data_IF_051692672441
#
_entry.id   IF_051692672441
#
_cell.length_a   1.000
_cell.length_b   1.000
_cell.length_c   1.000
_cell.angle_alpha   90.00
_cell.angle_beta   90.00
_cell.angle_gamma   90.00
#
_symmetry.space_group_name_H-M   'P 1'
#
loop_
_entity.id
_entity.type
_entity.pdbx_description
1 polymer ?
#
# COMPACT_ATOMS: atom_id res chain seq x y z
N UNK A 1 115.45 11.24 -12.68
CA UNK A 1 115.66 12.02 -13.59
C UNK A 1 114.90 13.17 -12.98
N UNK A 2 115.52 14.24 -12.82
CA UNK A 2 115.06 15.45 -13.05
C UNK A 2 114.34 16.02 -13.28
N UNK A 3 113.68 17.79 -12.15
CA UNK A 3 113.23 18.77 -12.53
C UNK A 3 111.94 18.34 -12.20
N UNK A 4 111.26 19.49 -11.56
CA UNK A 4 110.30 20.76 -12.14
C UNK A 4 109.41 21.03 -12.87
N UNK A 5 108.37 21.80 -12.24
CA UNK A 5 108.03 22.86 -11.17
C UNK A 5 106.61 23.16 -11.30
N UNK A 6 106.04 24.42 -10.85
CA UNK A 6 104.92 25.40 -11.19
C UNK A 6 103.88 24.74 -10.30
N UNK A 7 103.50 25.30 -9.03
CA UNK A 7 102.29 26.21 -8.40
C UNK A 7 101.04 26.16 -8.86
N UNK A 8 100.28 25.80 -8.10
CA UNK A 8 98.67 26.29 -8.22
C UNK A 8 98.29 26.11 -6.78
N UNK A 9 98.19 27.76 -6.25
CA UNK A 9 97.49 27.88 -5.14
C UNK A 9 96.17 27.69 -5.19
N UNK A 10 95.37 26.60 -4.41
CA UNK A 10 93.39 26.87 -4.69
C UNK A 10 93.43 26.61 -3.03
N UNK A 11 93.76 28.03 -2.12
CA UNK A 11 92.57 28.73 -0.92
C UNK A 11 91.47 28.18 -1.27
N UNK A 12 91.08 26.80 -0.34
CA UNK A 12 89.31 26.81 -0.47
C UNK A 12 88.99 27.45 0.52
N UNK A 13 89.02 28.73 0.68
CA UNK A 13 88.09 29.31 2.49
C UNK A 13 86.89 29.36 1.80
N UNK A 14 86.27 28.13 2.68
CA UNK A 14 85.09 27.85 3.41
C UNK A 14 84.88 28.87 4.67
N UNK A 15 84.49 29.79 4.08
CA UNK A 15 83.92 30.75 4.97
C UNK A 15 82.41 30.08 5.75
N UNK A 16 82.45 28.99 6.79
CA UNK A 16 81.00 29.12 7.19
C UNK A 16 80.90 30.29 8.18
N UNK A 17 80.17 31.13 7.74
CA UNK A 17 79.40 32.27 8.53
C UNK A 17 78.88 31.86 9.64
N UNK A 18 79.56 31.75 11.03
CA UNK A 18 78.67 31.64 12.07
C UNK A 18 78.25 32.30 12.86
N UNK A 19 76.52 32.54 12.09
CA UNK A 19 75.78 33.75 12.53
C UNK A 19 75.58 33.34 14.41
N UNK A 20 75.53 34.52 15.20
CA UNK A 20 76.02 34.37 16.70
C UNK A 20 74.57 34.63 16.67
N UNK A 21 73.46 33.94 16.91
CA UNK A 21 72.33 34.86 17.08
C UNK A 21 71.78 33.38 18.88
N UNK A 22 71.52 34.17 19.49
CA UNK A 22 71.78 33.81 21.01
C UNK A 22 70.22 33.47 21.54
N UNK A 23 69.31 34.19 20.70
CA UNK A 23 67.74 34.23 21.26
C UNK A 23 67.15 35.08 20.11
N UNK A 24 65.52 34.47 20.40
CA UNK A 24 64.40 34.81 19.49
C UNK A 24 63.44 35.28 20.45
N UNK A 25 62.71 36.62 19.68
CA UNK A 25 61.21 36.31 20.55
C UNK A 25 60.40 35.52 19.37
N UNK A 26 59.53 34.80 19.83
CA UNK A 26 58.82 33.96 19.81
C UNK A 26 57.04 34.92 19.83
N UNK A 27 56.20 35.18 18.71
CA UNK A 27 54.87 35.41 19.15
C UNK A 27 54.15 34.98 18.42
N UNK A 28 52.56 34.82 19.04
CA UNK A 28 51.99 34.01 18.59
C UNK A 28 50.64 34.57 18.19
N UNK A 29 49.38 34.66 17.18
CA UNK A 29 48.64 35.34 17.01
C UNK A 29 47.56 35.41 17.92
N UNK A 30 47.42 34.42 19.04
CA UNK A 30 46.50 34.41 20.27
C UNK A 30 47.56 34.52 21.37
N UNK A 31 47.07 35.95 22.44
CA UNK A 31 47.93 35.53 23.39
C UNK A 31 47.59 34.62 24.54
N UNK A 32 46.71 33.95 24.46
CA UNK A 32 46.49 32.91 25.62
C UNK A 32 46.97 31.35 24.99
N UNK A 33 47.44 31.36 23.45
CA UNK A 33 48.09 30.57 23.20
C UNK A 33 49.53 29.63 24.39
N UNK A 34 49.68 28.73 24.85
CA UNK A 34 50.97 28.06 25.69
C UNK A 34 51.80 27.71 24.75
N UNK A 35 53.20 27.93 24.98
CA UNK A 35 54.34 27.64 24.17
C UNK A 35 55.15 26.53 25.36
N UNK A 36 55.43 25.88 24.85
CA UNK A 36 55.95 25.04 25.58
C UNK A 36 57.47 24.04 25.01
N UNK A 37 58.61 23.93 25.36
CA UNK A 37 60.07 23.63 24.96
C UNK A 37 59.73 21.93 24.34
N UNK A 38 60.40 21.44 23.79
CA UNK A 38 60.50 20.34 23.35
C UNK A 38 61.92 19.90 23.39
N UNK A 39 62.35 18.86 23.89
CA UNK A 39 63.81 17.73 24.10
C UNK A 39 63.50 16.38 24.04
N UNK A 40 63.91 15.78 23.15
CA UNK A 40 63.97 14.38 23.23
C UNK A 40 62.87 13.53 22.45
N UNK A 41 62.01 14.44 22.14
CA UNK A 41 60.51 14.22 21.78
C UNK A 41 59.28 14.80 23.00
N UNK A 42 59.75 15.13 23.77
CA UNK A 42 58.69 15.24 25.03
C UNK A 42 58.70 16.61 25.08
N UNK A 43 57.43 16.93 25.63
CA UNK A 43 57.06 18.48 26.11
C UNK A 43 57.10 18.81 27.37
N UNK A 44 58.04 19.63 27.86
CA UNK A 44 58.91 19.85 28.86
C UNK A 44 57.60 20.49 29.56
N UNK A 45 57.13 20.78 31.05
CA UNK A 45 56.57 21.40 31.54
C UNK A 45 57.37 22.19 33.01
N UNK A 46 56.86 23.41 33.45
CA UNK A 46 56.08 23.77 32.65
C UNK A 46 56.04 24.96 31.57
N UNK A 47 55.28 25.37 31.01
CA UNK A 47 55.07 26.17 29.43
C UNK A 47 56.14 27.26 29.96
N UNK A 48 56.64 27.40 28.36
CA UNK A 48 58.05 28.58 28.76
C UNK A 48 57.12 30.52 28.45
N UNK A 49 56.04 30.34 28.42
CA UNK A 49 54.99 31.13 28.60
C UNK A 49 53.91 31.34 27.67
N UNK A 50 52.95 32.16 27.77
CA UNK A 50 51.55 32.79 26.83
C UNK A 50 51.72 33.52 25.84
N UNK A 51 51.57 33.66 24.97
CA UNK A 51 51.68 34.34 23.75
C UNK A 51 53.00 34.77 23.00
N UNK A 52 53.66 34.88 23.99
CA UNK A 52 54.79 35.93 23.32
C UNK A 52 55.89 35.09 24.48
N UNK A 53 57.65 35.00 24.09
CA UNK A 53 58.30 34.36 24.68
C UNK A 53 59.72 35.03 24.47
N UNK A 54 60.33 34.94 24.50
CA UNK A 54 62.33 35.58 24.33
C UNK A 54 63.19 33.48 24.40
N UNK A 55 63.09 33.30 23.81
CA UNK A 55 63.50 31.83 23.34
C UNK A 55 65.29 31.86 23.28
N UNK A 56 65.62 31.37 24.64
CA UNK A 56 66.95 30.98 24.08
C UNK A 56 67.44 30.09 23.15
N UNK A 57 68.46 30.08 22.13
CA UNK A 57 68.64 29.30 21.60
C UNK A 57 70.07 28.87 21.89
N UNK A 58 70.13 27.12 22.23
CA UNK A 58 71.16 26.20 22.19
C UNK A 58 72.17 25.94 21.31
N UNK A 59 73.68 25.71 20.96
CA UNK A 59 74.38 25.96 20.34
C UNK A 59 74.42 24.43 19.86
N UNK A 60 73.94 23.46 20.57
CA UNK A 60 73.49 21.92 20.12
C UNK A 60 72.50 21.17 20.05
N UNK A 61 71.37 22.09 20.13
CA UNK A 61 69.85 21.90 20.50
C UNK A 61 69.26 22.11 18.78
N UNK A 62 67.91 21.31 18.87
CA UNK A 62 67.18 21.90 17.41
C UNK A 62 66.17 23.06 17.89
N UNK A 63 66.20 23.09 19.48
CA UNK A 63 65.37 24.41 20.21
C UNK A 63 64.04 24.40 19.69
N UNK A 64 63.10 23.15 19.87
CA UNK A 64 61.62 22.88 19.45
C UNK A 64 60.88 23.54 20.69
N UNK A 65 59.85 24.14 19.98
CA UNK A 65 58.97 24.21 20.45
C UNK A 65 57.50 23.45 20.33
N UNK A 66 56.42 23.90 21.01
CA UNK A 66 55.34 23.54 20.75
C UNK A 66 54.26 24.39 21.04
N UNK A 67 53.47 24.95 20.03
CA UNK A 67 52.42 25.65 21.01
C UNK A 67 50.90 25.66 20.47
N UNK A 68 50.33 25.47 21.26
CA UNK A 68 49.06 25.07 21.86
C UNK A 68 47.81 25.64 22.31
N UNK A 69 46.61 26.01 22.17
CA UNK A 69 45.82 26.46 22.11
C UNK A 69 44.40 25.39 21.99
N UNK A 70 43.56 25.87 23.04
CA UNK A 70 42.15 24.90 22.71
C UNK A 70 41.63 25.16 21.82
N UNK A 71 41.17 24.25 20.89
CA UNK A 71 40.67 24.10 19.60
C UNK A 71 41.09 24.59 18.12
N UNK A 72 42.85 24.27 18.82
CA UNK A 72 43.47 24.76 17.49
C UNK A 72 44.43 23.62 17.36
N UNK A 73 44.73 23.41 15.97
CA UNK A 73 45.70 22.08 16.15
C UNK A 73 47.18 22.40 16.45
N UNK A 74 48.14 21.70 17.29
CA UNK A 74 49.05 22.31 17.77
C UNK A 74 50.53 22.18 16.90
N UNK A 75 50.99 23.62 16.67
CA UNK A 75 52.29 23.69 15.77
C UNK A 75 53.51 23.40 16.28
N UNK A 76 53.98 22.95 15.68
CA UNK A 76 55.29 22.65 16.25
C UNK A 76 56.24 23.29 15.19
N UNK A 77 57.59 24.33 16.27
CA UNK A 77 58.42 24.54 14.87
C UNK A 77 59.75 24.66 15.74
N UNK A 78 60.85 24.28 14.89
CA UNK A 78 62.22 24.12 15.62
C UNK A 78 63.23 25.55 14.88
N UNK A 79 64.27 25.96 15.56
CA UNK A 79 64.94 26.80 15.26
C UNK A 79 66.43 26.61 15.86
N UNK A 80 67.00 25.75 14.67
CA UNK A 80 68.38 25.17 14.88
C UNK A 80 69.56 26.62 14.72
N UNK A 81 70.27 27.02 15.50
CA UNK A 81 71.19 27.72 15.47
C UNK A 81 72.40 27.74 14.10
N UNK A 82 72.43 26.87 13.60
CA UNK A 82 72.89 26.64 12.19
C UNK A 82 72.54 27.76 11.29
N UNK A 83 70.70 28.00 11.80
CA UNK A 83 70.70 29.45 10.55
C UNK A 83 70.30 30.44 11.74
N UNK A 84 70.48 31.55 10.71
CA UNK A 84 70.02 32.93 10.73
C UNK A 84 68.59 33.04 11.11
N UNK A 85 67.86 33.40 12.15
CA UNK A 85 66.03 33.59 12.52
C UNK A 85 66.23 34.95 12.64
N UNK A 86 64.71 35.77 11.63
CA UNK A 86 64.51 36.94 12.56
C UNK A 86 64.49 37.16 14.20
N UNK A 87 64.53 38.22 14.40
CA UNK A 87 64.68 38.68 15.60
C UNK A 87 63.35 38.74 16.20
N UNK A 88 62.23 39.19 15.83
CA UNK A 88 60.97 38.67 15.90
C UNK A 88 60.30 37.47 14.97
N UNK A 89 59.94 36.26 15.24
CA UNK A 89 59.63 34.91 14.44
C UNK A 89 58.29 34.90 15.23
N UNK A 90 57.37 34.94 14.13
CA UNK A 90 55.84 35.30 14.36
C UNK A 90 54.91 32.91 14.01
N UNK A 91 54.23 32.70 14.97
CA UNK A 91 53.79 31.63 14.73
C UNK A 91 51.83 31.81 14.59
N UNK A 92 51.77 30.86 13.58
CA UNK A 92 50.26 31.33 13.19
C UNK A 92 49.50 30.04 14.14
N UNK A 93 48.42 30.02 14.41
CA UNK A 93 47.42 28.93 14.95
C UNK A 93 46.06 29.25 13.68
N UNK A 94 46.34 28.16 12.89
CA UNK A 94 45.22 28.94 11.67
C UNK A 94 44.51 27.39 11.59
N UNK A 95 45.08 26.60 11.61
CA UNK A 95 43.64 25.34 11.58
C UNK A 95 43.20 24.84 13.24
N UNK A 96 41.89 24.73 12.74
CA UNK A 96 41.29 24.47 13.85
C UNK A 96 40.82 22.81 14.26
N UNK A 97 40.34 22.08 15.58
CA UNK A 97 40.28 20.80 15.86
C UNK A 97 38.87 21.11 16.13
N UNK A 98 38.16 19.76 15.62
CA UNK A 98 36.92 19.40 16.78
C UNK A 98 37.06 18.23 16.72
N UNK A 99 36.32 17.79 18.16
CA UNK A 99 36.31 16.22 18.49
C UNK A 99 34.76 15.53 18.33
N UNK A 100 34.73 15.15 17.37
CA UNK A 100 33.44 14.65 16.87
C UNK A 100 32.92 13.26 17.87
N UNK A 101 31.57 13.14 18.07
CA UNK A 101 31.44 11.60 19.29
C UNK A 101 30.25 11.51 18.31
N UNK A 102 30.18 10.18 17.97
CA UNK A 102 28.94 9.62 17.29
C UNK A 102 28.60 8.49 18.56
N UNK A 103 26.74 8.58 18.52
CA UNK A 103 25.86 7.85 18.99
C UNK A 103 25.04 7.45 17.76
N UNK A 104 24.84 6.50 17.92
CA UNK A 104 25.26 5.29 18.55
C UNK A 104 27.17 4.79 18.49
N UNK A 105 27.43 4.67 19.11
CA UNK A 105 28.85 5.05 19.25
C UNK A 105 29.61 3.42 18.26
N UNK A 106 29.06 2.99 17.77
CA UNK A 106 28.82 1.89 16.41
C UNK A 106 28.44 2.60 15.02
N UNK A 107 28.32 3.49 14.84
CA UNK A 107 27.97 4.38 13.53
C UNK A 107 29.51 5.05 13.19
N UNK A 108 29.12 4.81 11.88
CA UNK A 108 30.51 4.54 10.50
C UNK A 108 30.24 6.93 10.29
N UNK A 109 31.77 7.25 10.89
CA UNK A 109 31.96 8.88 9.84
C UNK A 109 32.85 8.73 9.54
N UNK A 110 32.33 9.52 8.41
CA UNK A 110 32.49 9.78 7.16
C UNK A 110 33.09 11.68 7.22
N UNK A 111 34.09 11.70 6.62
CA UNK A 111 35.13 13.11 5.88
C UNK A 111 35.04 13.06 4.91
N UNK A 112 34.12 14.15 4.18
CA UNK A 112 34.24 13.96 2.67
C UNK A 112 34.37 13.15 1.60
N UNK A 113 33.17 12.08 2.35
CA UNK A 113 33.16 10.84 1.81
C UNK A 113 33.99 9.88 2.24
N UNK A 114 35.17 9.96 2.51
CA UNK A 114 35.72 8.93 3.40
C UNK A 114 35.88 8.13 4.63
N UNK A 115 35.37 7.23 4.81
CA UNK A 115 35.32 6.25 6.44
C UNK A 115 36.43 6.63 7.46
N UNK A 116 36.52 7.45 8.25
CA UNK A 116 37.50 7.73 9.24
C UNK A 116 37.76 6.83 10.83
N UNK A 117 36.33 6.08 10.93
CA UNK A 117 36.10 5.03 12.01
C UNK A 117 35.12 5.44 12.58
N UNK A 118 34.95 5.22 13.64
CA UNK A 118 33.60 4.76 14.84
C UNK A 118 33.75 5.41 16.21
N UNK A 119 32.66 5.83 16.56
CA UNK A 119 32.76 6.54 17.88
C UNK A 119 32.78 7.68 18.30
N UNK A 120 34.84 8.38 17.79
CA UNK A 120 35.47 8.88 18.16
C UNK A 120 36.27 9.71 17.02
N UNK A 121 36.31 10.96 16.49
CA UNK A 121 37.47 11.40 15.87
C UNK A 121 37.44 12.72 15.60
N UNK A 122 38.70 12.84 15.80
CA UNK A 122 39.57 14.25 16.01
C UNK A 122 39.79 15.29 14.69
N UNK A 123 38.73 15.78 14.14
CA UNK A 123 38.50 16.52 13.22
C UNK A 123 39.57 17.80 12.56
N UNK A 124 40.88 17.67 11.83
CA UNK A 124 41.27 18.89 11.39
C UNK A 124 40.67 19.67 10.85
N UNK A 125 40.39 20.97 10.87
CA UNK A 125 40.12 21.96 9.54
C UNK A 125 41.01 22.48 8.94
N UNK A 126 41.71 22.90 7.74
CA UNK A 126 42.58 23.76 7.66
C UNK A 126 42.34 25.32 7.73
N UNK A 127 42.38 26.52 7.50
CA UNK A 127 42.49 27.26 7.46
C UNK A 127 41.73 27.73 6.25
N UNK A 128 40.65 28.45 5.90
CA UNK A 128 39.34 28.61 5.10
C UNK A 128 38.74 26.93 4.44
N UNK A 129 38.48 26.63 5.72
CA UNK A 129 38.69 24.65 4.93
C UNK A 129 37.06 24.88 5.01
N UNK A 130 35.87 24.31 4.55
CA UNK A 130 34.95 23.67 4.16
C UNK A 130 34.86 22.20 4.46
N UNK A 131 34.33 21.88 5.91
CA UNK A 131 34.32 20.50 5.63
C UNK A 131 33.14 19.35 6.05
N UNK A 132 32.30 18.55 5.35
CA UNK A 132 31.25 17.84 5.46
C UNK A 132 31.39 16.36 6.71
N UNK A 133 30.56 16.35 7.62
CA UNK A 133 30.91 15.04 8.18
C UNK A 133 29.56 14.34 8.32
N UNK A 134 29.62 13.24 8.22
CA UNK A 134 28.46 12.40 7.73
C UNK A 134 28.45 11.13 8.68
N UNK A 135 27.50 10.71 9.53
CA UNK A 135 27.02 10.27 10.19
C UNK A 135 26.75 8.03 9.61
N UNK A 136 26.68 7.41 9.22
CA UNK A 136 26.03 6.74 8.92
C UNK A 136 26.20 5.36 9.85
N UNK A 137 24.81 4.73 9.88
CA UNK A 137 24.97 3.19 10.50
C UNK A 137 23.56 2.55 9.59
N UNK A 138 23.65 1.38 9.19
CA UNK A 138 22.41 0.41 8.49
C UNK A 138 21.32 0.21 9.57
N UNK A 139 20.17 0.98 8.67
CA UNK A 139 18.95 1.08 9.79
C UNK A 139 18.60 2.57 10.11
N UNK A 140 19.36 3.17 9.95
CA UNK A 140 19.47 4.38 10.92
C UNK A 140 19.41 6.14 9.26
N UNK A 141 18.91 6.77 9.64
CA UNK A 141 18.68 7.79 8.46
C UNK A 141 20.24 8.83 8.80
N UNK A 142 21.11 8.82 7.79
CA UNK A 142 22.26 9.63 7.46
C UNK A 142 22.14 10.66 8.36
N UNK A 143 23.16 11.45 9.01
CA UNK A 143 23.16 12.62 9.70
C UNK A 143 24.43 13.07 9.17
N UNK A 144 24.25 14.51 8.25
CA UNK A 144 25.11 15.31 7.62
C UNK A 144 25.35 16.69 8.36
N UNK A 145 26.53 16.81 8.49
CA UNK A 145 27.25 18.64 9.12
C UNK A 145 28.24 19.06 8.20
N UNK A 146 28.07 19.99 8.42
CA UNK A 146 29.27 21.01 7.47
C UNK A 146 29.80 21.94 8.20
N UNK A 147 31.15 21.73 8.90
CA UNK A 147 31.52 22.83 9.31
C UNK A 147 32.66 23.60 8.66
N UNK A 148 32.85 25.04 9.31
CA UNK A 148 33.67 26.02 8.68
C UNK A 148 34.72 26.44 9.22
N UNK A 149 36.16 26.39 8.76
CA UNK A 149 37.07 27.27 9.37
C UNK A 149 37.68 28.52 8.84
N UNK A 150 36.04 29.80 8.77
CA UNK A 150 36.49 30.97 8.17
C UNK A 150 35.54 32.01 9.00
N UNK A 151 37.02 32.76 9.28
CA UNK A 151 36.88 34.09 9.50
C UNK A 151 35.32 34.82 10.21
N UNK A 152 34.54 34.37 8.63
CA UNK A 152 33.09 35.55 8.79
C UNK A 152 31.97 34.86 9.13
N UNK A 153 32.26 33.46 9.54
CA UNK A 153 31.56 32.39 10.07
C UNK A 153 31.07 32.24 11.45
N UNK A 154 30.28 31.32 11.98
CA UNK A 154 29.84 30.68 13.56
C UNK A 154 31.22 30.29 13.92
N UNK A 155 31.29 30.55 15.46
CA UNK A 155 32.50 30.07 15.94
C UNK A 155 32.70 28.29 16.41
N UNK A 156 33.36 27.87 15.61
CA UNK A 156 33.57 26.16 15.45
C UNK A 156 33.11 25.34 17.31
N UNK A 157 32.81 24.65 16.98
CA UNK A 157 32.47 24.35 18.47
C UNK A 157 34.02 23.33 18.57
N UNK A 158 34.37 22.93 20.18
CA UNK A 158 35.15 22.36 20.36
C UNK A 158 34.98 20.90 20.50
N UNK A 159 33.91 20.60 20.92
CA UNK A 159 33.31 19.35 20.74
C UNK A 159 31.82 19.27 20.11
N UNK A 160 31.48 17.69 19.24
CA UNK A 160 30.38 17.97 18.78
C UNK A 160 29.99 16.62 18.44
N UNK A 161 28.65 16.34 19.49
CA UNK A 161 28.08 14.95 19.68
C UNK A 161 26.79 14.82 18.32
N UNK A 162 27.14 14.10 17.52
CA UNK A 162 26.35 13.99 16.35
C UNK A 162 25.88 12.58 16.66
N UNK A 163 24.07 12.46 16.67
CA UNK A 163 23.59 11.67 16.73
C UNK A 163 22.85 11.05 15.71
N UNK A 164 22.04 9.94 15.68
CA UNK A 164 21.61 9.24 14.58
C UNK A 164 20.09 8.50 15.49
N UNK A 165 18.97 9.33 15.15
CA UNK A 165 18.12 9.59 15.99
C UNK A 165 16.90 8.60 15.05
N UNK A 166 16.61 9.21 14.13
CA UNK A 166 15.69 8.53 13.07
C UNK A 166 16.06 7.19 11.96
N UNK A 167 15.08 6.22 12.33
CA UNK A 167 15.34 4.84 11.64
C UNK A 167 15.19 5.11 10.33
N UNK A 168 15.32 4.08 9.56
CA UNK A 168 14.60 3.32 7.83
C UNK A 168 14.89 2.65 7.94
N UNK A 169 13.66 2.27 7.12
CA UNK A 169 12.89 1.08 6.56
C UNK A 169 13.11 1.16 4.99
N UNK A 170 14.02 0.05 4.32
CA UNK A 170 13.95 -0.23 2.75
C UNK A 170 12.29 -1.26 2.45
N UNK A 171 11.44 -0.86 1.88
CA UNK A 171 10.41 -1.21 1.49
C UNK A 171 10.40 -1.78 0.48
N UNK A 172 9.46 -2.99 -0.40
CA UNK A 172 9.17 -3.89 -0.98
C UNK A 172 8.54 -4.33 -1.16
N UNK A 173 7.43 -4.21 -2.57
CA UNK A 173 6.18 -4.01 -2.77
C UNK A 173 6.06 -5.09 -3.87
N UNK A 174 5.45 -6.33 -4.18
CA UNK A 174 5.19 -7.29 -5.02
C UNK A 174 3.66 -7.12 -4.93
N UNK A 175 2.84 -6.74 -6.14
CA UNK A 175 3.55 -6.80 -7.61
C UNK A 175 4.16 -5.23 -7.30
N UNK A 176 4.92 -4.96 -8.66
CA UNK A 176 6.24 -3.81 -8.55
C UNK A 176 5.35 -2.26 -8.72
N UNK A 177 4.06 -2.72 -9.32
CA UNK A 177 3.52 -0.87 -10.10
C UNK A 177 2.86 -0.59 -8.67
N UNK A 178 2.61 -1.25 -7.28
CA UNK A 178 1.92 -0.64 -6.19
C UNK A 178 2.34 0.35 -5.41
N UNK A 179 1.55 1.48 -5.29
CA UNK A 179 1.71 2.51 -4.77
C UNK A 179 1.86 2.41 -3.39
N UNK A 180 3.13 3.12 -2.78
CA UNK A 180 3.40 3.12 -1.25
C UNK A 180 2.91 4.55 -0.75
N UNK A 181 2.22 4.16 0.76
CA UNK A 181 1.85 5.96 0.93
C UNK A 181 2.38 5.31 2.50
N UNK A 182 2.93 6.75 3.48
CA UNK A 182 3.44 7.04 4.65
C UNK A 182 2.64 7.67 5.11
N UNK A 183 1.62 7.82 6.21
CA UNK A 183 0.65 8.49 6.69
C UNK A 183 -0.08 9.09 6.25
N UNK A 184 -0.92 8.55 4.91
CA UNK A 184 -1.88 9.33 3.42
C UNK A 184 -1.22 9.34 2.65
N UNK A 185 0.56 9.93 2.54
CA UNK A 185 1.22 10.39 1.52
C UNK A 185 1.80 9.48 0.79
N UNK A 186 2.34 9.45 -0.66
CA UNK A 186 2.46 8.74 -1.66
C UNK A 186 3.54 9.12 -1.55
N UNK A 187 5.04 8.35 -1.33
CA UNK A 187 6.45 8.33 -0.89
C UNK A 187 7.24 7.08 -1.86
N UNK A 188 6.70 6.36 -3.13
CA UNK A 188 7.07 5.77 -3.69
C UNK A 188 5.79 4.45 -4.70
N UNK A 189 6.90 3.69 -5.54
CA UNK A 189 6.15 2.61 -6.10
C UNK A 189 6.88 1.81 -6.04
N UNK A 190 6.50 0.20 -6.09
CA UNK A 190 7.32 -0.77 -5.62
C UNK A 190 8.01 -1.05 -4.88
N UNK A 191 8.96 0.10 -4.93
CA UNK A 191 9.82 0.44 -3.51
C UNK A 191 10.23 1.49 -3.14
N UNK A 192 10.28 1.62 -1.76
CA UNK A 192 11.11 3.15 -0.74
C UNK A 192 11.74 2.71 0.08
N UNK A 193 12.45 3.58 0.20
CA UNK A 193 13.51 4.22 1.55
C UNK A 193 12.22 4.87 2.31
N UNK A 194 12.01 4.42 3.83
CA UNK A 194 11.35 5.09 4.76
C UNK A 194 11.43 5.68 5.96
N UNK A 195 11.53 6.61 6.23
CA UNK A 195 11.93 7.01 7.71
C UNK A 195 11.27 7.25 8.83
N UNK A 196 11.57 6.68 9.88
CA UNK A 196 10.45 6.64 10.92
C UNK A 196 11.40 7.39 11.71
N UNK A 197 11.05 9.03 12.01
CA UNK A 197 11.24 9.90 13.26
C UNK A 197 11.44 9.08 14.63
N UNK A 198 11.90 9.67 15.41
CA UNK A 198 12.81 9.40 16.74
C UNK A 198 11.31 9.38 17.71
N UNK A 199 11.05 8.23 18.44
CA UNK A 199 9.29 8.80 19.46
C UNK A 199 8.38 8.94 18.67
N UNK A 200 8.55 8.25 17.75
CA UNK A 200 6.90 7.96 16.71
C UNK A 200 6.89 6.97 15.98
N UNK A 201 5.23 6.10 15.75
CA UNK A 201 4.87 5.23 14.77
C UNK A 201 4.44 6.62 13.48
N UNK A 202 4.52 4.94 12.27
CA UNK A 202 4.21 5.93 10.96
C UNK A 202 3.41 4.67 10.67
N UNK A 203 2.35 4.97 9.67
CA UNK A 203 1.47 4.04 9.36
C UNK A 203 1.86 3.80 7.45
N UNK A 204 2.59 2.70 6.89
CA UNK A 204 2.59 2.31 5.98
C UNK A 204 1.30 1.59 5.45
N UNK A 205 1.16 2.08 3.81
CA UNK A 205 -0.49 1.67 3.60
C UNK A 205 0.27 1.13 1.80
N UNK A 206 0.16 0.35 1.30
CA UNK A 206 0.09 -0.27 -0.38
C UNK A 206 -1.19 -0.66 -1.06
N UNK A 207 -1.06 0.30 -1.72
CA UNK A 207 -2.47 0.32 -2.67
C UNK A 207 -2.20 -0.39 -4.06
N UNK A 208 -2.82 -0.98 -4.87
CA UNK A 208 -2.89 -1.31 -6.27
C UNK A 208 -4.39 -1.41 -6.98
N UNK A 209 -4.89 -0.55 -7.89
CA UNK A 209 -6.11 -0.81 -8.47
C UNK A 209 -6.05 -2.95 -9.05
N UNK A 210 -7.34 -3.24 -8.72
CA UNK A 210 -7.32 -4.79 -8.14
C UNK A 210 -6.66 -5.91 -7.47
N UNK A 211 -6.35 -5.24 -6.12
CA UNK A 211 -6.27 -5.80 -5.24
C UNK A 211 -5.91 -5.48 -3.66
N UNK A 212 -6.22 -6.31 -2.82
CA UNK A 212 -7.02 -5.77 -1.68
C UNK A 212 -5.58 -5.35 -0.97
N UNK A 213 -5.87 -3.78 -0.60
CA UNK A 213 -4.25 -2.78 -0.17
C UNK A 213 -4.09 -3.54 1.15
N UNK A 214 -2.57 -3.32 1.71
CA UNK A 214 -2.78 -4.01 3.20
C UNK A 214 -1.88 -2.88 3.89
N UNK A 215 -2.24 -2.54 5.11
CA UNK A 215 -1.68 -1.47 5.54
C UNK A 215 -0.36 -1.84 7.53
N UNK A 216 0.46 -1.62 7.90
CA UNK A 216 1.54 -2.03 8.69
C UNK A 216 1.93 -0.72 9.38
N UNK A 217 1.90 -0.65 10.62
CA UNK A 217 2.35 0.33 11.95
C UNK A 217 3.94 -0.04 12.23
N UNK A 218 4.65 1.44 12.34
CA UNK A 218 6.42 0.36 12.34
C UNK A 218 6.13 1.76 13.42
N UNK A 219 7.18 1.44 14.46
CA UNK A 219 7.29 2.88 15.90
C UNK A 219 9.01 2.52 16.12
N UNK A 220 9.69 4.00 16.36
CA UNK A 220 10.52 3.90 16.95
C UNK A 220 10.56 4.60 18.58
N UNK A 221 10.23 3.64 19.05
CA UNK A 221 10.26 4.09 20.47
C UNK A 221 11.01 3.22 21.44
N UNK A 222 11.68 3.49 22.32
CA UNK A 222 12.07 2.26 23.40
C UNK A 222 11.78 1.71 23.72
N UNK A 223 10.59 1.12 23.87
CA UNK A 223 9.86 0.37 24.72
C UNK A 223 8.72 -0.81 23.32
N UNK A 224 9.29 -0.45 22.67
CA UNK A 224 8.30 -0.94 21.19
C UNK A 224 9.71 -1.57 20.29
N UNK A 225 8.98 -2.39 19.41
CA UNK A 225 9.66 -3.83 18.89
C UNK A 225 10.74 -3.10 17.72
N UNK A 226 11.40 -2.79 17.57
CA UNK A 226 12.58 -2.08 16.55
C UNK A 226 12.57 -2.57 15.14
N UNK A 227 12.12 -1.43 14.67
CA UNK A 227 11.94 -1.52 12.71
C UNK A 227 12.88 -2.46 12.55
N UNK A 228 12.64 -3.45 11.54
CA UNK A 228 13.34 -4.12 10.30
C UNK A 228 14.11 -3.39 9.47
N UNK A 229 15.21 -3.48 9.06
CA UNK A 229 15.72 -3.01 8.13
C UNK A 229 15.24 -2.86 6.41
N UNK A 230 14.53 -4.05 6.24
CA UNK A 230 13.56 -3.96 5.39
C UNK A 230 12.38 -4.81 5.66
N UNK A 231 11.20 -4.21 4.63
CA UNK A 231 10.12 -5.13 5.10
C UNK A 231 9.53 -5.26 3.05
N UNK A 232 8.88 -6.36 2.84
CA UNK A 232 8.15 -6.99 1.96
C UNK A 232 6.82 -6.84 1.70
N UNK A 233 6.05 -6.22 1.32
CA UNK A 233 4.57 -6.06 1.49
C UNK A 233 3.80 -7.08 -0.03
N UNK A 234 3.46 -7.69 -0.24
CA UNK A 234 2.69 -9.01 -1.25
C UNK A 234 1.29 -9.15 -0.85
N UNK A 235 1.12 -8.38 -2.24
CA UNK A 235 -0.50 -8.18 -2.60
C UNK A 235 -1.15 -9.49 -3.01
N UNK A 236 -1.53 -10.43 -2.37
CA UNK A 236 -2.11 -11.43 -3.22
C UNK A 236 -3.83 -11.58 -3.86
N UNK A 237 -4.71 -11.08 -2.54
CA UNK A 237 -5.86 -11.21 -2.61
C UNK A 237 -6.30 -9.97 -3.69
N UNK A 238 -7.76 -10.17 -4.48
CA UNK A 238 -8.08 -9.49 -5.71
C UNK A 238 -8.77 -8.59 -5.45
N UNK A 239 -9.28 -7.82 -5.38
CA UNK A 239 -10.66 -7.03 -5.02
C UNK A 239 -11.30 -5.97 -6.55
N UNK A 240 -12.16 -6.72 -6.54
CA UNK A 240 -13.56 -6.68 -7.82
C UNK A 240 -14.35 -5.92 -7.41
N UNK A 241 -14.08 -4.66 -8.42
CA UNK A 241 -15.89 -3.53 -8.30
C UNK A 241 -16.99 -4.08 -8.49
N UNK A 242 -17.98 -4.80 -8.50
CA UNK A 242 -19.15 -5.20 -8.68
C UNK A 242 -19.99 -4.48 -8.64
N UNK A 243 -20.49 -4.17 -9.85
CA UNK A 243 -21.61 -3.52 -10.05
C UNK A 243 -22.92 -4.12 -11.02
N UNK A 244 -24.11 -3.94 -10.57
CA UNK A 244 -25.10 -4.36 -10.76
C UNK A 244 -26.08 -3.41 -11.96
N UNK A 245 -26.71 -3.98 -12.94
CA UNK A 245 -28.48 -2.71 -13.18
C UNK A 245 -29.11 -4.25 -13.46
N UNK A 246 -30.06 -3.76 -12.90
CA UNK A 246 -30.60 -2.23 -12.24
C UNK A 246 -29.46 -2.15 -11.40
N UNK A 247 -29.63 -0.72 -10.47
CA UNK A 247 -28.93 -0.38 -9.60
C UNK A 247 -29.23 -0.83 -8.01
N UNK A 248 -30.52 -1.10 -7.80
CA UNK A 248 -31.71 -1.55 -6.81
C UNK A 248 -31.67 -3.37 -6.44
N UNK A 249 -30.87 -3.63 -7.50
CA UNK A 249 -30.51 -5.41 -7.10
C UNK A 249 -29.63 -5.53 -6.08
N UNK A 250 -30.37 -6.16 -4.88
CA UNK A 250 -29.29 -7.54 -4.10
C UNK A 250 -28.15 -8.43 -4.61
N UNK A 251 -27.09 -7.91 -3.94
CA UNK A 251 -26.20 -8.88 -4.35
C UNK A 251 -25.80 -9.64 -3.18
N UNK A 252 -25.44 -10.95 -3.12
CA UNK A 252 -24.95 -12.18 -2.17
C UNK A 252 -24.34 -12.60 -2.93
N UNK A 253 -23.05 -13.08 -1.55
CA UNK A 253 -22.15 -13.68 -1.23
C UNK A 253 -22.41 -14.81 -0.63
N UNK A 254 -22.02 -16.16 -0.52
CA UNK A 254 -22.14 -16.96 0.78
C UNK A 254 -23.47 -17.09 1.35
N UNK A 255 -24.71 -17.18 0.17
CA UNK A 255 -25.92 -16.49 0.97
C UNK A 255 -26.61 -15.18 1.57
N UNK A 256 -25.38 -14.22 1.71
CA UNK A 256 -25.49 -13.11 2.63
C UNK A 256 -25.46 -11.89 1.55
N UNK A 257 -26.43 -11.02 1.93
CA UNK A 257 -26.54 -9.82 1.43
C UNK A 257 -25.97 -9.22 1.47
N UNK A 258 -24.85 -8.62 0.72
CA UNK A 258 -23.56 -8.05 0.86
C UNK A 258 -23.39 -6.23 0.13
N UNK A 259 -24.58 -6.64 -0.57
CA UNK A 259 -24.40 -4.67 -1.04
C UNK A 259 -25.82 -4.90 -1.93
N UNK A 260 -26.12 -3.58 -2.42
CA UNK A 260 -27.56 -3.33 -3.72
C UNK A 260 -26.95 -2.51 -4.35
N UNK A 261 -26.57 -2.73 -5.65
CA UNK A 261 -25.91 -2.07 -6.93
C UNK A 261 -24.69 -2.18 -7.13
N UNK A 262 -23.79 -2.39 -6.33
CA UNK A 262 -22.35 -2.39 -5.63
C UNK A 262 -21.78 -3.06 -4.78
N UNK A 263 -20.42 -3.80 -5.11
CA UNK A 263 -19.68 -4.33 -4.14
C UNK A 263 -18.60 -4.13 -4.31
N UNK A 264 -17.90 -3.92 -3.55
CA UNK A 264 -16.33 -4.08 -3.60
C UNK A 264 -15.74 -5.54 -2.66
N UNK A 265 -15.96 -6.65 -4.06
CA UNK A 265 -15.91 -8.35 -3.50
C UNK A 265 -13.98 -8.12 -3.49
N UNK A 266 -14.01 -8.96 -2.42
CA UNK A 266 -12.55 -9.70 -1.90
C UNK A 266 -12.78 -11.07 -2.61
N UNK A 267 -11.74 -11.38 -3.18
CA UNK A 267 -11.61 -13.08 -3.60
C UNK A 267 -10.17 -13.57 -3.54
N UNK A 268 -9.65 -14.14 -2.27
CA UNK A 268 -8.50 -14.26 -1.63
C UNK A 268 -7.75 -15.23 -2.62
N UNK A 269 -6.70 -15.13 -2.59
CA UNK A 269 -5.46 -16.33 -3.02
C UNK A 269 -6.15 -17.48 -3.01
N UNK A 270 -5.76 -17.95 -3.79
CA UNK A 270 -6.64 -19.75 -4.18
C UNK A 270 -7.82 -19.68 -3.89
N UNK A 271 -9.05 -19.05 -4.42
CA UNK A 271 -10.15 -19.17 -4.27
C UNK A 271 -11.29 -19.10 -4.96
N UNK A 272 -12.19 -19.47 -5.30
CA UNK A 272 -13.39 -18.62 -5.84
C UNK A 272 -14.69 -18.37 -5.08
N UNK A 273 -15.08 -17.22 -5.78
CA UNK A 273 -16.46 -16.44 -4.85
C UNK A 273 -17.09 -16.32 -5.73
N UNK A 274 -18.49 -16.90 -5.04
CA UNK A 274 -19.63 -16.99 -6.17
C UNK A 274 -20.68 -15.59 -5.69
N UNK A 275 -21.19 -15.01 -7.08
CA UNK A 275 -21.83 -13.86 -6.56
C UNK A 275 -22.91 -13.98 -7.11
N UNK A 276 -24.03 -13.63 -6.54
CA UNK A 276 -25.45 -14.17 -6.96
C UNK A 276 -26.07 -12.49 -7.12
N UNK A 277 -26.57 -11.99 -8.04
CA UNK A 277 -27.41 -10.63 -7.92
C UNK A 277 -28.71 -10.77 -8.61
N UNK A 278 -29.50 -10.48 -7.56
CA UNK A 278 -30.77 -11.05 -7.16
C UNK A 278 -31.85 -9.51 -7.54
N UNK A 279 -32.94 -9.56 -8.12
CA UNK A 279 -33.84 -8.67 -8.23
C UNK A 279 -35.59 -9.29 -8.20
N UNK A 280 -36.39 -9.04 -7.93
CA UNK A 280 -38.07 -9.12 -7.63
C UNK A 280 -38.01 -8.92 -9.64
N UNK A 281 -38.97 -10.04 -10.14
CA UNK A 281 -39.16 -9.60 -11.67
C UNK A 281 -38.06 -9.78 -13.27
N UNK A 282 -37.22 -10.70 -12.05
CA UNK A 282 -35.51 -10.32 -13.22
C UNK A 282 -34.90 -11.68 -12.66
N UNK A 283 -34.35 -12.34 -13.69
CA UNK A 283 -33.72 -13.76 -13.36
C UNK A 283 -32.46 -13.31 -12.54
N UNK A 284 -32.15 -14.21 -11.66
CA UNK A 284 -31.00 -14.51 -10.55
C UNK A 284 -29.71 -14.63 -11.63
N UNK A 285 -28.88 -13.78 -11.91
CA UNK A 285 -27.68 -14.11 -12.23
C UNK A 285 -26.34 -14.73 -11.38
N UNK A 286 -25.72 -15.63 -11.66
CA UNK A 286 -24.91 -16.32 -10.76
C UNK A 286 -23.28 -15.90 -11.81
N UNK A 287 -22.67 -15.49 -10.81
CA UNK A 287 -20.92 -14.91 -11.38
C UNK A 287 -20.11 -15.57 -10.59
N UNK A 288 -18.58 -16.44 -10.97
CA UNK A 288 -17.77 -16.80 -10.16
C UNK A 288 -16.56 -16.11 -10.58
N UNK A 289 -15.83 -15.62 -9.65
CA UNK A 289 -14.51 -14.66 -9.34
C UNK A 289 -13.63 -15.77 -8.59
N UNK A 290 -12.60 -16.12 -9.49
CA UNK A 290 -11.47 -17.29 -9.12
C UNK A 290 -10.49 -16.56 -8.91
N UNK A 291 -9.31 -16.08 -7.98
CA UNK A 291 -8.01 -15.71 -7.79
C UNK A 291 -6.96 -17.15 -7.78
N UNK A 292 -6.31 -18.10 -8.73
CA UNK A 292 -6.08 -18.68 -9.12
C UNK A 292 -5.39 -19.09 -10.33
N UNK A 293 -3.99 -19.61 -10.48
CA UNK A 293 -3.15 -20.00 -11.67
C UNK A 293 -4.14 -20.99 -12.97
N UNK A 294 -5.23 -21.62 -12.91
CA UNK A 294 -6.30 -22.52 -13.38
C UNK A 294 -7.51 -21.04 -13.75
N UNK A 295 -7.40 -20.44 -13.67
CA UNK A 295 -8.65 -19.94 -14.17
C UNK A 295 -8.16 -18.29 -14.62
N UNK A 296 -8.90 -17.69 -14.99
CA UNK A 296 -8.79 -16.27 -16.07
C UNK A 296 -8.64 -15.36 -14.80
N UNK A 297 -7.65 -14.40 -14.28
CA UNK A 297 -7.80 -13.12 -13.29
C UNK A 297 -8.83 -12.74 -13.23
N UNK A 298 -8.98 -12.41 -11.92
CA UNK A 298 -9.97 -11.55 -11.27
C UNK A 298 -10.05 -10.35 -12.06
N UNK A 299 -11.17 -9.45 -12.94
CA UNK A 299 -11.17 -8.02 -13.41
C UNK A 299 -11.07 -6.91 -12.39
N UNK A 300 -10.53 -5.61 -12.85
CA UNK A 300 -10.71 -5.35 -11.94
C UNK A 300 -11.92 -4.52 -11.47
N UNK A 301 -12.80 -4.15 -12.58
CA UNK A 301 -14.59 -4.29 -12.18
C UNK A 301 -15.41 -4.78 -13.75
N UNK A 302 -16.44 -4.96 -12.38
CA UNK A 302 -17.18 -6.10 -13.37
C UNK A 302 -18.44 -5.54 -13.34
N UNK A 303 -19.65 -5.62 -14.21
CA UNK A 303 -21.03 -4.82 -14.65
C UNK A 303 -22.08 -5.78 -15.12
N UNK A 304 -22.36 -6.35 -13.79
CA UNK A 304 -23.43 -7.42 -14.19
C UNK A 304 -25.13 -6.80 -14.44
N UNK A 305 -25.50 -7.25 -15.75
CA UNK A 305 -26.53 -6.93 -15.96
C UNK A 305 -27.73 -7.88 -15.88
N UNK A 306 -28.99 -7.73 -14.92
CA UNK A 306 -30.13 -8.36 -15.23
C UNK A 306 -31.02 -8.81 -16.18
N UNK A 307 -31.08 -9.75 -16.87
CA UNK A 307 -32.32 -10.06 -17.83
C UNK A 307 -33.64 -10.03 -16.85
N UNK A 308 -34.61 -9.49 -17.35
CA UNK A 308 -35.78 -9.42 -16.98
C UNK A 308 -36.80 -11.02 -16.97
N UNK A 309 -37.61 -11.17 -16.55
CA UNK A 309 -37.95 -12.63 -16.19
C UNK A 309 -39.26 -12.30 -16.82
N UNK A 310 -39.17 -13.31 -18.70
CA UNK A 310 -40.33 -13.06 -19.66
C UNK A 310 -41.70 -14.03 -18.94
N UNK A 311 -41.44 -15.09 -18.34
CA UNK A 311 -42.69 -15.53 -17.64
C UNK A 311 -43.17 -14.77 -16.44
N UNK A 312 -42.49 -14.03 -15.52
CA UNK A 312 -43.10 -13.02 -14.30
C UNK A 312 -44.11 -11.81 -15.69
N UNK A 313 -43.03 -11.57 -16.23
CA UNK A 313 -43.57 -10.37 -17.21
C UNK A 313 -44.92 -10.51 -18.20
N UNK A 314 -45.14 -11.79 -18.53
CA UNK A 314 -46.06 -12.24 -19.52
C UNK A 314 -47.46 -12.61 -18.51
N UNK A 315 -47.20 -12.84 -17.11
CA UNK A 315 -48.57 -13.34 -16.17
C UNK A 315 -48.87 -11.95 -15.39
N UNK A 316 -49.87 -12.48 -14.13
CA UNK A 316 -50.47 -11.65 -13.74
C UNK A 316 -50.54 -12.92 -12.16
N UNK A 317 -49.72 -11.88 -11.25
CA UNK A 317 -50.61 -12.79 -9.83
C UNK A 317 -52.04 -12.53 -9.26
N UNK A 318 -52.48 -13.46 -8.69
CA UNK A 318 -53.91 -13.49 -8.36
C UNK A 318 -54.05 -14.80 -7.51
N UNK A 319 -54.97 -14.40 -6.70
CA UNK A 319 -55.41 -15.41 -5.72
C UNK A 319 -56.42 -16.40 -6.04
N UNK A 320 -56.55 -16.41 -7.44
CA UNK A 320 -56.95 -17.99 -8.16
C UNK A 320 -56.06 -18.33 -9.01
N UNK A 321 -54.81 -18.14 -8.68
CA UNK A 321 -54.33 -19.51 -9.78
C UNK A 321 -53.91 -20.24 -8.05
N UNK A 322 -54.13 -21.85 -8.78
CA UNK A 322 -54.25 -23.25 -8.23
C UNK A 322 -55.45 -23.15 -6.86
N UNK A 323 -56.42 -22.41 -6.92
CA UNK A 323 -57.48 -22.56 -6.14
C UNK A 323 -58.96 -22.90 -6.81
N UNK A 324 -59.47 -23.29 -6.22
CA UNK A 324 -61.01 -23.40 -6.77
C UNK A 324 -61.47 -22.01 -6.51
N UNK A 325 -62.95 -22.00 -7.56
CA UNK A 325 -63.59 -20.84 -7.09
C UNK A 325 -64.77 -21.42 -8.00
N UNK A 326 -66.08 -21.33 -7.28
CA UNK A 326 -67.23 -21.42 -7.33
C UNK A 326 -68.31 -20.53 -8.73
N UNK A 327 -68.73 -20.70 -9.75
CA UNK A 327 -69.21 -20.07 -10.46
C UNK A 327 -70.73 -20.29 -10.49
N UNK A 328 -71.69 -19.79 -10.36
CA UNK A 328 -73.23 -19.91 -9.95
C UNK A 328 -73.56 -19.24 -11.57
N UNK A 329 -74.88 -20.83 -11.67
CA UNK A 329 -75.47 -20.50 -12.94
C UNK A 329 -76.67 -19.28 -12.88
N UNK A 330 -76.95 -18.33 -13.15
CA UNK A 330 -78.11 -17.62 -13.26
C UNK A 330 -79.70 -18.15 -13.19
N UNK A 331 -80.20 -17.98 -12.79
CA UNK A 331 -81.43 -18.49 -12.91
C UNK A 331 -82.23 -18.26 -14.24
N UNK A 332 -82.86 -19.41 -14.55
CA UNK A 332 -83.79 -19.33 -15.93
C UNK A 332 -82.56 -20.05 -16.91
N UNK A 333 -81.05 -20.15 -16.88
CA UNK A 333 -80.32 -21.01 -17.64
C UNK A 333 -80.24 -22.59 -17.35
N UNK A 334 -80.15 -23.55 -18.35
CA UNK A 334 -80.69 -24.85 -18.42
C UNK A 334 -79.06 -25.25 -18.11
N UNK A 335 -78.81 -26.53 -17.34
CA UNK A 335 -77.83 -27.31 -17.05
C UNK A 335 -76.92 -27.81 -18.60
N UNK A 336 -78.16 -27.72 -19.83
CA UNK A 336 -77.10 -28.60 -20.77
C UNK A 336 -76.69 -26.97 -21.75
N UNK A 337 -77.38 -25.30 -21.42
CA UNK A 337 -77.09 -24.63 -21.78
C UNK A 337 -75.41 -23.60 -20.94
N UNK A 338 -75.40 -23.82 -19.93
CA UNK A 338 -74.26 -23.59 -18.94
C UNK A 338 -73.19 -24.80 -19.42
N UNK A 339 -73.79 -25.98 -19.90
CA UNK A 339 -72.33 -26.93 -19.42
C UNK A 339 -72.06 -26.38 -21.69
N UNK A 340 -72.59 -26.16 -22.01
CA UNK A 340 -71.63 -25.79 -22.99
C UNK A 340 -71.10 -24.69 -23.29
N UNK A 341 -71.66 -23.37 -22.65
CA UNK A 341 -71.07 -22.27 -22.40
C UNK A 341 -69.97 -22.28 -21.73
N UNK A 342 -70.33 -22.81 -20.79
CA UNK A 342 -68.70 -23.66 -19.76
C UNK A 342 -67.91 -23.54 -20.78
N UNK A 343 -68.01 -25.30 -21.39
CA UNK A 343 -66.88 -26.02 -22.46
C UNK A 343 -66.57 -25.00 -23.56
N UNK A 344 -67.27 -24.00 -23.84
CA UNK A 344 -67.04 -23.51 -25.24
C UNK A 344 -65.82 -22.11 -24.37
N UNK A 345 -66.29 -21.60 -23.65
CA UNK A 345 -64.99 -20.43 -22.92
C UNK A 345 -64.21 -21.16 -22.11
N UNK A 346 -63.78 -22.21 -21.88
CA UNK A 346 -62.72 -23.15 -21.83
C UNK A 346 -61.97 -23.59 -23.15
N UNK A 347 -62.43 -23.84 -24.14
CA UNK A 347 -62.32 -24.39 -25.18
C UNK A 347 -61.87 -23.28 -26.16
N UNK A 348 -62.00 -21.75 -26.00
CA UNK A 348 -61.16 -20.46 -26.67
C UNK A 348 -60.07 -20.42 -26.24
N UNK A 349 -59.27 -20.83 -25.59
CA UNK A 349 -57.79 -20.80 -24.76
C UNK A 349 -57.11 -22.41 -24.69
N UNK A 350 -57.95 -23.03 -24.38
CA UNK A 350 -57.39 -24.53 -24.59
C UNK A 350 -58.19 -25.43 -25.91
N UNK A 351 -56.96 -25.73 -25.90
CA UNK A 351 -57.72 -26.80 -27.58
C UNK A 351 -57.83 -28.04 -27.09
N UNK A 352 -57.39 -28.88 -26.07
CA UNK A 352 -57.24 -30.05 -25.97
C UNK A 352 -57.50 -30.30 -24.86
N UNK A 353 -59.40 -31.15 -24.71
CA UNK A 353 -59.63 -31.97 -23.37
C UNK A 353 -59.16 -32.89 -23.19
N UNK A 354 -58.79 -33.16 -22.34
CA UNK A 354 -57.88 -34.84 -21.40
C UNK A 354 -59.24 -35.67 -21.07
N UNK A 355 -60.00 -34.97 -20.39
CA UNK A 355 -61.33 -35.75 -19.94
C UNK A 355 -62.30 -34.89 -19.92
N UNK A 356 -63.51 -35.36 -20.28
CA UNK A 356 -64.83 -34.85 -20.55
C UNK A 356 -65.89 -35.71 -20.15
N UNK A 357 -66.83 -35.05 -18.96
CA UNK A 357 -67.70 -36.05 -18.25
C UNK A 357 -69.18 -35.32 -18.25
N UNK A 358 -69.99 -34.84 -19.29
CA UNK A 358 -71.41 -34.06 -18.72
C UNK A 358 -72.20 -34.88 -17.81
N UNK A 359 -72.24 -35.97 -17.32
CA UNK A 359 -72.98 -36.49 -16.46
C UNK A 359 -72.78 -36.24 -14.90
N UNK A 360 -71.14 -36.56 -15.11
CA UNK A 360 -70.76 -35.93 -13.38
C UNK A 360 -70.27 -34.57 -13.10
N UNK A 361 -70.70 -33.76 -14.38
CA UNK A 361 -70.37 -32.31 -14.79
C UNK A 361 -68.50 -32.20 -14.12
N UNK A 362 -67.58 -32.87 -14.92
CA UNK A 362 -66.58 -33.07 -15.17
C UNK A 362 -65.55 -32.79 -16.17
N UNK A 363 -64.49 -32.00 -16.16
CA UNK A 363 -63.95 -31.19 -17.39
C UNK A 363 -62.68 -31.27 -17.22
N UNK A 364 -61.21 -31.57 -17.86
CA UNK A 364 -59.88 -31.57 -17.18
C UNK A 364 -59.12 -31.48 -19.12
N UNK A 365 -58.33 -30.61 -19.12
CA UNK A 365 -58.03 -30.02 -20.30
C UNK A 365 -56.49 -30.66 -20.60
N UNK A 366 -56.08 -30.82 -21.42
CA UNK A 366 -54.51 -31.11 -21.49
C UNK A 366 -53.91 -30.30 -20.96
N UNK A 367 -52.53 -30.14 -20.12
CA UNK A 367 -51.27 -29.30 -19.85
C UNK A 367 -51.14 -28.47 -21.29
N UNK A 368 -51.43 -27.52 -21.22
CA UNK A 368 -51.02 -26.59 -22.23
C UNK A 368 -49.61 -25.97 -21.50
N UNK A 369 -48.06 -25.72 -22.53
CA UNK A 369 -46.97 -25.33 -22.13
C UNK A 369 -46.51 -24.53 -22.99
N UNK A 370 -45.67 -23.42 -22.53
CA UNK A 370 -44.89 -22.25 -22.89
C UNK A 370 -43.61 -22.24 -22.59
N UNK A 371 -42.88 -22.14 -23.52
CA UNK A 371 -41.14 -21.91 -22.91
C UNK A 371 -40.72 -20.57 -23.20
N UNK A 372 -40.10 -19.68 -21.87
CA UNK A 372 -39.56 -18.82 -21.79
C UNK A 372 -38.23 -18.38 -21.81
N UNK A 373 -37.81 -18.46 -23.36
CA UNK A 373 -36.50 -18.17 -23.35
C UNK A 373 -35.08 -19.04 -23.05
N UNK A 374 -36.02 -20.23 -22.97
CA UNK A 374 -35.50 -21.20 -22.59
C UNK A 374 -34.66 -21.39 -20.92
N UNK A 375 -35.52 -20.53 -19.80
CA UNK A 375 -35.17 -20.06 -18.94
C UNK A 375 -36.16 -20.54 -18.01
N UNK A 376 -37.53 -20.67 -18.38
CA UNK A 376 -38.51 -21.27 -17.50
C UNK A 376 -39.38 -21.74 -18.37
N UNK A 377 -40.22 -22.71 -18.17
CA UNK A 377 -41.33 -23.59 -18.77
C UNK A 377 -42.28 -23.29 -18.08
N UNK A 378 -43.59 -23.10 -17.91
CA UNK A 378 -45.01 -22.84 -17.73
C UNK A 378 -45.99 -23.78 -18.04
N UNK A 379 -46.33 -24.59 -17.05
CA UNK A 379 -47.76 -25.05 -18.01
C UNK A 379 -49.21 -24.91 -17.39
N UNK A 380 -49.80 -24.96 -17.65
CA UNK A 380 -51.38 -24.49 -17.29
C UNK A 380 -52.17 -25.46 -18.06
N UNK A 381 -53.11 -26.05 -16.81
CA UNK A 381 -54.62 -26.72 -17.34
C UNK A 381 -56.03 -26.04 -16.42
N UNK A 382 -56.95 -26.05 -16.92
CA UNK A 382 -58.09 -26.23 -16.32
C UNK A 382 -59.04 -27.16 -16.02
N UNK A 383 -59.87 -27.14 -14.66
CA UNK A 383 -60.46 -28.76 -14.28
C UNK A 383 -61.66 -27.80 -14.00
N UNK A 384 -62.33 -28.25 -14.25
CA UNK A 384 -64.16 -28.14 -14.10
C UNK A 384 -64.64 -28.81 -13.40
N UNK A 385 -65.57 -29.07 -11.86
CA UNK A 385 -66.55 -29.81 -11.21
C UNK A 385 -67.58 -29.35 -10.96
N UNK A 386 -68.68 -30.38 -10.53
CA UNK A 386 -69.87 -30.34 -10.08
C UNK A 386 -69.76 -29.43 -9.14
N UNK A 387 -70.21 -28.22 -8.57
CA UNK A 387 -70.18 -28.21 -7.03
C UNK A 387 -71.38 -28.40 -6.70
N UNK A 388 -72.82 -28.07 -6.74
CA UNK A 388 -74.07 -28.46 -6.58
C UNK A 388 -74.79 -28.67 -7.51
N UNK A 389 -76.16 -29.18 -7.75
CA UNK A 389 -77.26 -29.20 -8.59
C UNK A 389 -78.24 -28.38 -8.28
N UNK A 390 -78.28 -27.75 -7.37
CA UNK A 390 -79.57 -26.58 -6.51
C UNK A 390 -79.22 -25.97 -5.67
N UNK A 391 -78.81 -24.80 -5.79
CA UNK A 391 -79.04 -24.12 -7.33
C UNK A 391 -77.72 -24.63 -8.23
N UNK A 392 -77.78 -24.99 -8.97
CA UNK A 392 -76.59 -25.60 -10.48
C UNK A 392 -75.74 -24.20 -9.96
N UNK A 393 -74.55 -24.83 -9.89
CA UNK A 393 -73.32 -24.35 -9.63
C UNK A 393 -71.79 -25.47 -10.25
N UNK A 394 -70.70 -24.37 -10.96
CA UNK A 394 -69.94 -25.24 -11.42
C UNK A 394 -68.32 -25.03 -10.10
N UNK A 395 -67.31 -25.70 -9.82
CA UNK A 395 -66.09 -25.41 -9.59
C UNK A 395 -65.11 -25.26 -10.72
N UNK A 396 -64.41 -24.42 -10.93
CA UNK A 396 -63.45 -24.43 -11.37
C UNK A 396 -62.10 -24.26 -11.04
N UNK A 397 -60.90 -24.43 -11.65
CA UNK A 397 -59.67 -24.54 -10.77
C UNK A 397 -58.29 -24.13 -11.90
N UNK A 398 -57.81 -23.30 -12.15
CA UNK A 398 -56.90 -22.67 -13.26
C UNK A 398 -55.38 -23.27 -12.19
N UNK A 399 -55.03 -24.58 -12.83
CA UNK A 399 -53.53 -25.47 -12.06
C UNK A 399 -52.95 -24.39 -13.10
N UNK A 400 -51.98 -23.86 -12.53
CA UNK A 400 -50.53 -23.39 -13.30
C UNK A 400 -49.40 -23.59 -12.29
N UNK A 401 -48.49 -24.29 -13.17
CA UNK A 401 -46.99 -24.75 -12.25
C UNK A 401 -45.68 -24.41 -13.48
N UNK A 402 -44.79 -24.12 -12.79
CA UNK A 402 -43.72 -23.47 -13.47
C UNK A 402 -42.28 -24.67 -13.13
N UNK A 403 -41.68 -24.71 -13.83
CA UNK A 403 -40.11 -25.15 -13.91
C UNK A 403 -39.38 -24.64 -14.26
N UNK A 404 -37.82 -24.28 -13.58
CA UNK A 404 -36.64 -24.19 -14.51
C UNK A 404 -36.35 -24.60 -15.51
N UNK A 405 -35.54 -23.93 -16.43
CA UNK A 405 -34.88 -24.29 -17.87
C UNK A 405 -36.54 -24.65 -19.03
N UNK A 406 -35.82 -25.55 -19.45
CA UNK A 406 -36.61 -26.46 -20.62
C UNK A 406 -36.81 -27.49 -20.49
N UNK A 407 -38.64 -27.75 -19.89
CA UNK A 407 -38.76 -29.37 -19.31
C UNK A 407 -39.76 -29.73 -20.22
N UNK A 408 -40.05 -30.95 -20.17
CA UNK A 408 -41.31 -31.72 -20.90
C UNK A 408 -42.07 -31.54 -19.83
N UNK A 409 -43.57 -31.44 -20.59
CA UNK A 409 -44.67 -31.70 -19.80
C UNK A 409 -45.04 -32.69 -18.79
N UNK A 410 -44.25 -34.19 -19.15
CA UNK A 410 -44.14 -35.26 -18.90
C UNK A 410 -43.85 -35.24 -17.40
N UNK A 411 -42.31 -34.38 -17.02
CA UNK A 411 -41.60 -34.54 -15.84
C UNK A 411 -42.02 -33.76 -15.05
N UNK A 412 -43.07 -34.42 -14.15
CA UNK A 412 -43.88 -33.68 -13.23
C UNK A 412 -43.07 -33.42 -12.01
N UNK A 413 -41.92 -34.02 -11.56
CA UNK A 413 -41.06 -33.71 -10.48
C UNK A 413 -40.27 -32.36 -10.72
N UNK A 414 -40.96 -31.89 -12.01
CA UNK A 414 -39.68 -30.89 -12.46
C UNK A 414 -40.88 -29.51 -11.57
N UNK A 415 -41.78 -29.57 -12.13
CA UNK A 415 -42.95 -28.76 -11.99
C UNK A 415 -43.15 -28.06 -10.34
N UNK A 416 -43.51 -26.68 -10.14
CA UNK A 416 -43.85 -26.41 -8.62
C UNK A 416 -45.16 -25.38 -8.87
N UNK A 417 -45.58 -25.98 -8.18
CA UNK A 417 -46.82 -24.59 -8.23
C UNK A 417 -46.39 -23.13 -8.28
N UNK A 418 -47.38 -22.30 -8.82
CA UNK A 418 -46.89 -21.20 -9.24
C UNK A 418 -48.27 -20.19 -8.99
N UNK A 419 -48.19 -19.64 -8.47
CA UNK A 419 -49.47 -18.80 -7.76
C UNK A 419 -49.18 -16.74 -8.68
N UNK A 420 -48.99 -17.31 -10.47
CA UNK A 420 -49.49 -16.53 -10.91
C UNK A 420 -50.76 -17.27 -12.34
N UNK A 421 -50.83 -16.79 -13.20
CA UNK A 421 -51.60 -17.18 -14.34
C UNK A 421 -50.52 -16.23 -15.18
N UNK A 422 -50.87 -17.11 -16.42
CA UNK A 422 -50.29 -16.42 -17.96
C UNK A 422 -51.47 -15.25 -18.41
N UNK A 423 -51.28 -14.23 -19.09
CA UNK A 423 -51.90 -13.02 -18.89
C UNK A 423 -53.12 -13.84 -19.85
N UNK A 424 -52.54 -14.96 -20.94
CA UNK A 424 -53.93 -14.97 -21.72
C UNK A 424 -54.78 -15.53 -21.26
N UNK A 425 -54.44 -16.44 -20.09
CA UNK A 425 -55.35 -17.25 -19.76
C UNK A 425 -56.74 -16.53 -18.80
N UNK A 426 -55.89 -15.18 -18.39
CA UNK A 426 -56.87 -13.97 -17.30
C UNK A 426 -58.28 -14.43 -17.13
N UNK A 427 -58.64 -14.06 -18.87
CA UNK A 427 -60.15 -13.55 -19.07
C UNK A 427 -60.80 -14.80 -18.65
N UNK A 428 -60.41 -16.03 -18.75
CA UNK A 428 -61.10 -17.05 -18.46
C UNK A 428 -62.39 -17.17 -17.30
N UNK A 429 -61.55 -16.53 -16.07
CA UNK A 429 -62.69 -15.89 -15.09
C UNK A 429 -63.34 -15.32 -14.89
N UNK A 430 -63.18 -14.17 -15.68
CA UNK A 430 -64.25 -13.42 -16.05
C UNK A 430 -64.98 -13.63 -16.53
N UNK A 431 -65.13 -14.33 -17.96
CA UNK A 431 -65.95 -14.90 -18.60
C UNK A 431 -66.86 -15.98 -17.99
N UNK A 432 -66.27 -17.30 -17.04
CA UNK A 432 -67.29 -18.14 -16.91
C UNK A 432 -68.23 -17.29 -15.84
N UNK A 433 -67.37 -16.13 -14.96
CA UNK A 433 -68.66 -15.73 -13.84
C UNK A 433 -69.51 -14.67 -14.47
N UNK A 434 -69.17 -14.38 -15.87
CA UNK A 434 -70.14 -12.97 -15.98
C UNK A 434 -71.12 -13.31 -17.52
N UNK A 435 -70.72 -14.88 -17.93
CA UNK A 435 -71.72 -14.90 -18.95
C UNK A 435 -71.90 -16.75 -18.46
N UNK A 436 -72.07 -17.07 -17.27
CA UNK A 436 -72.58 -18.08 -16.65
C UNK A 436 -74.04 -17.44 -15.81
#
# INVERSE_FOLDING_TARGET
>A
MKKNLVSCLVVFLFFTISYSQSKIRVTVNYPDAEIFKIVGGEVLKPSLGFGSILLKLNKKGLNKIKVVKEGFEPVIQHYPRTVRWPKHVQVYLENRVVQITSQPFDADIYVEGNNVGTKNYELVLLKDAIITVELKKKGYKTVSKTYFNVDSKEKLPLKDALTLRDKIIEINVFPPESKIFVNQSSVGIGSATVTIPENECIILEVKKDGFVGREKVFCNKENDTKPPYSYKFTLTDRLVKVSVSPDDAEIKVDGKIVGVGSYDLKVPENKCIQVLAIKKSFLTLKKNYCNSDDYQEPPTRDHLELREDEAIKNSISTDFANVNFTIAVRDGMTDVEAWKLLSSIVTTEFDVLEVIDRETGYLRTAWQVQSFNGESTIRTRVIVKLGDSNPLKYVMKISSERAEGVVSVKDDQEFEEWERILKKYKNIIEEAQSRL
#
